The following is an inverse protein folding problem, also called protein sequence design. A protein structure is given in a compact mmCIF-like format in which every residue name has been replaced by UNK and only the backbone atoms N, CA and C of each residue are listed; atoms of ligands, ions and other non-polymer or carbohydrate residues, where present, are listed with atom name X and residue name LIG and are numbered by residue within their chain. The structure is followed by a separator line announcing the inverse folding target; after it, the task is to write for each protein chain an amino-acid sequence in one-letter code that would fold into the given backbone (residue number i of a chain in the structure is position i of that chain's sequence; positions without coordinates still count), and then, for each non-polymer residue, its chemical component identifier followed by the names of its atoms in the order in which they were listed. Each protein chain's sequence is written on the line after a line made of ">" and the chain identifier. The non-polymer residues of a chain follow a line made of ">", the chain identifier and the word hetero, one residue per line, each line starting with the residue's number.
data_IF_360554823591
#
_entry.id   IF_360554823591
#
_cell.length_a   1.000
_cell.length_b   1.000
_cell.length_c   1.000
_cell.angle_alpha   90.00
_cell.angle_beta   90.00
_cell.angle_gamma   90.00
#
_symmetry.space_group_name_H-M   'P 1'
#
loop_
_entity.id
_entity.type
_entity.pdbx_description
1 polymer ?
#
# COMPACT_ATOMS: atom_id res chain seq x y z
N UNK A 1 -7.71 16.65 25.40
CA UNK A 1 -6.84 16.73 26.33
C UNK A 1 -7.16 15.60 27.77
N UNK A 2 -7.98 14.69 27.88
CA UNK A 2 -7.47 13.67 29.19
C UNK A 2 -6.53 12.65 28.74
N UNK A 3 -6.39 12.00 27.91
CA UNK A 3 -5.57 11.56 27.12
C UNK A 3 -3.64 11.51 27.10
N UNK A 4 -4.14 12.83 26.99
CA UNK A 4 -2.73 13.69 27.09
C UNK A 4 -2.19 14.11 28.56
N UNK A 5 -3.10 14.07 29.65
CA UNK A 5 -2.57 14.39 31.08
C UNK A 5 -2.50 12.65 31.64
N UNK A 6 -3.48 11.72 30.95
CA UNK A 6 -2.81 10.55 31.04
C UNK A 6 -1.20 9.85 30.99
N UNK A 7 -1.07 10.26 29.62
CA UNK A 7 0.19 10.13 29.08
C UNK A 7 1.31 11.04 29.82
N UNK A 8 0.85 12.24 30.52
CA UNK A 8 1.96 13.01 31.79
C UNK A 8 2.39 12.72 32.74
N UNK A 9 1.09 11.65 33.49
CA UNK A 9 1.61 10.58 34.87
C UNK A 9 2.73 9.96 34.39
N UNK A 10 2.70 9.16 32.99
CA UNK A 10 3.80 8.10 32.72
C UNK A 10 4.53 8.78 32.31
N UNK A 11 4.79 9.82 32.19
CA UNK A 11 6.10 10.57 31.67
C UNK A 11 6.87 10.99 32.83
N UNK A 12 6.09 11.58 33.70
CA UNK A 12 6.24 11.91 35.36
C UNK A 12 7.04 10.65 36.12
N UNK A 13 6.31 9.60 36.05
CA UNK A 13 6.86 7.96 36.71
C UNK A 13 7.95 7.34 36.17
N UNK A 14 8.28 7.90 34.36
CA UNK A 14 9.61 7.48 34.09
C UNK A 14 10.29 8.40 34.07
N UNK A 15 9.89 9.37 34.17
CA UNK A 15 11.20 10.77 34.67
C UNK A 15 11.74 10.23 36.32
N UNK A 16 11.24 9.97 37.33
CA UNK A 16 11.26 9.81 39.00
C UNK A 16 12.04 8.60 38.88
N UNK A 17 11.20 7.44 37.58
CA UNK A 17 12.46 6.59 38.00
C UNK A 17 13.93 6.43 37.25
N UNK A 18 13.84 7.22 36.88
CA UNK A 18 15.29 7.93 36.22
C UNK A 18 15.93 8.83 36.96
N UNK A 19 15.73 9.25 37.32
CA UNK A 19 16.18 10.67 38.24
C UNK A 19 17.06 9.88 39.40
N UNK A 20 16.33 8.66 39.94
CA UNK A 20 16.33 8.04 41.56
C UNK A 20 17.35 6.75 40.59
N UNK A 21 17.22 6.50 40.13
CA UNK A 21 17.99 5.24 39.66
C UNK A 21 18.17 4.05 40.73
N UNK A 22 16.73 3.54 40.87
CA UNK A 22 16.98 2.27 41.91
C UNK A 22 17.66 1.18 42.24
N UNK A 23 18.35 1.17 40.47
CA UNK A 23 18.59 0.08 40.53
C UNK A 23 20.36 0.26 40.89
N UNK A 24 20.63 1.95 40.75
CA UNK A 24 21.93 1.62 41.63
C UNK A 24 22.43 1.65 43.04
N UNK A 25 21.28 2.10 43.70
CA UNK A 25 21.49 1.78 44.83
C UNK A 25 20.89 0.85 45.71
N UNK A 26 20.55 -0.36 44.65
CA UNK A 26 20.01 -1.52 45.26
C UNK A 26 20.84 -2.42 46.62
N UNK A 27 21.97 -2.07 46.26
CA UNK A 27 23.25 -2.94 47.35
C UNK A 27 23.70 -1.92 48.23
N UNK A 28 23.30 -1.14 48.50
CA UNK A 28 23.84 0.16 49.44
C UNK A 28 22.65 0.73 50.56
N UNK A 29 21.30 0.90 49.96
CA UNK A 29 20.14 1.55 50.36
C UNK A 29 18.89 0.08 50.13
N UNK A 30 18.50 -0.13 50.33
CA UNK A 30 17.42 -0.97 50.28
C UNK A 30 15.96 -0.34 50.59
N UNK A 31 16.16 0.42 52.18
CA UNK A 31 14.86 1.17 52.19
C UNK A 31 14.74 2.05 51.42
N UNK A 32 15.46 2.88 51.02
CA UNK A 32 15.22 4.19 49.77
C UNK A 32 14.72 2.98 48.57
N UNK A 33 15.16 2.28 47.94
CA UNK A 33 14.67 1.48 46.55
C UNK A 33 13.32 0.62 46.85
N UNK A 34 13.09 0.53 48.26
CA UNK A 34 11.42 0.14 48.58
C UNK A 34 10.31 1.03 48.49
N UNK A 35 11.02 2.43 48.88
CA UNK A 35 10.09 3.96 48.95
C UNK A 35 10.15 4.14 47.62
N UNK A 36 10.67 4.02 46.82
CA UNK A 36 11.30 4.42 45.20
C UNK A 36 10.15 3.41 44.51
N UNK A 37 10.52 2.02 44.81
CA UNK A 37 9.58 1.11 43.96
C UNK A 37 7.59 1.41 44.48
N UNK A 38 7.64 1.58 46.01
CA UNK A 38 6.46 1.70 46.33
C UNK A 38 5.94 2.65 46.07
N UNK A 39 6.55 3.62 45.48
CA UNK A 39 5.83 5.19 45.26
C UNK A 39 5.81 4.80 43.18
N UNK A 40 6.30 3.72 42.65
CA UNK A 40 6.59 3.58 40.99
C UNK A 40 4.85 2.63 41.26
N UNK A 41 4.98 2.12 41.84
CA UNK A 41 4.13 1.13 42.31
C UNK A 41 2.64 1.59 42.10
N UNK A 42 2.36 2.38 43.26
CA UNK A 42 1.17 3.23 43.15
C UNK A 42 0.97 4.20 42.26
N UNK A 43 1.80 4.77 41.67
CA UNK A 43 1.56 5.52 39.96
C UNK A 43 1.05 4.48 39.03
N UNK A 44 1.58 3.58 39.12
CA UNK A 44 1.23 2.16 38.10
C UNK A 44 0.17 1.43 38.08
N UNK A 45 -0.75 1.74 39.60
CA UNK A 45 -1.92 1.58 39.66
C UNK A 45 -2.94 2.75 39.50
N UNK A 46 -2.69 3.42 39.14
CA UNK A 46 -3.15 4.57 38.70
C UNK A 46 -3.54 4.54 37.56
N UNK A 47 -1.97 4.52 36.54
CA UNK A 47 -2.00 4.74 35.19
C UNK A 47 -3.13 3.61 34.78
N UNK A 48 -3.31 2.26 35.57
CA UNK A 48 -3.97 1.11 35.06
C UNK A 48 -5.65 1.64 34.81
N UNK A 49 -6.15 2.51 36.24
CA UNK A 49 -7.43 3.32 36.02
C UNK A 49 -7.65 4.47 35.07
N UNK A 50 -6.14 5.14 34.84
CA UNK A 50 -6.11 6.48 34.19
C UNK A 50 -6.30 5.98 32.74
N UNK A 51 -5.80 4.71 31.86
CA UNK A 51 -5.70 4.35 30.94
C UNK A 51 -6.91 3.60 30.66
N UNK A 52 -7.73 3.19 31.09
CA UNK A 52 -8.74 1.70 30.79
C UNK A 52 -9.69 2.23 29.64
N UNK A 53 -9.97 3.68 29.68
CA UNK A 53 -10.84 3.94 28.82
C UNK A 53 -10.01 4.44 27.22
N UNK A 54 -9.21 4.62 27.18
CA UNK A 54 -8.10 4.44 26.01
C UNK A 54 -7.63 3.39 25.61
N UNK A 55 -7.11 2.41 26.42
CA UNK A 55 -6.05 0.95 26.09
C UNK A 55 -6.87 0.07 26.87
N UNK A 56 -8.29 0.00 27.11
CA UNK A 56 -8.82 -1.51 28.03
C UNK A 56 -8.21 -2.62 27.78
N UNK A 57 -7.44 -3.21 27.22
CA UNK A 57 -6.90 -4.24 27.20
C UNK A 57 -5.57 -4.14 28.17
N UNK A 58 -4.55 -3.12 27.57
CA UNK A 58 -3.30 -2.60 28.59
C UNK A 58 -3.46 -2.21 29.89
N UNK A 59 -4.71 -1.88 30.35
CA UNK A 59 -5.05 -1.75 31.48
C UNK A 59 -5.75 -3.17 32.29
N UNK A 60 -5.92 -3.96 31.78
CA UNK A 60 -6.30 -4.92 32.32
C UNK A 60 -5.17 -6.01 32.50
N UNK A 61 -4.10 -6.33 31.73
CA UNK A 61 -3.05 -6.67 31.79
C UNK A 61 -2.31 -6.12 33.00
N UNK A 62 -2.36 -4.72 33.09
CA UNK A 62 -1.91 -4.02 34.06
C UNK A 62 -2.21 -4.25 35.77
N UNK A 63 -3.88 -4.44 35.86
CA UNK A 63 -4.46 -4.78 36.97
C UNK A 63 -3.95 -6.60 37.17
N UNK A 64 -4.15 -7.46 36.20
CA UNK A 64 -3.44 -8.57 36.58
C UNK A 64 -1.91 -8.42 36.65
N UNK A 65 -1.08 -7.95 36.79
CA UNK A 65 0.38 -7.93 36.87
C UNK A 65 0.26 -7.34 38.52
N UNK A 66 -1.00 -6.00 38.78
CA UNK A 66 -0.75 -5.72 39.89
C UNK A 66 -1.53 -6.60 40.86
N UNK A 67 -1.97 -7.36 40.53
CA UNK A 67 -3.07 -9.11 41.28
C UNK A 67 -4.22 -7.85 41.97
N UNK A 68 -4.72 -7.42 41.05
CA UNK A 68 -5.99 -6.50 41.01
C UNK A 68 -7.43 -6.92 40.13
N UNK A 69 -8.50 -7.20 40.28
CA UNK A 69 -9.32 -7.74 39.48
C UNK A 69 -10.06 -6.06 39.07
N UNK A 70 -10.07 -5.28 39.80
CA UNK A 70 -10.43 -3.82 39.60
C UNK A 70 -10.11 -2.91 40.12
N UNK A 71 -9.79 -1.46 39.73
CA UNK A 71 -9.89 -0.48 40.42
C UNK A 71 -11.53 0.67 40.19
N UNK A 72 -11.72 0.98 41.57
CA UNK A 72 -13.12 2.21 41.51
C UNK A 72 -12.19 3.57 40.76
N UNK A 73 -12.79 3.60 39.93
CA UNK A 73 -12.34 5.16 38.86
C UNK A 73 -12.61 6.01 40.08
N UNK A 74 -13.20 5.96 40.82
CA UNK A 74 -12.98 7.50 42.48
C UNK A 74 -12.03 7.18 43.20
N UNK A 75 -11.12 6.46 43.22
CA UNK A 75 -10.16 5.91 43.91
C UNK A 75 -8.48 6.68 42.87
N UNK A 76 -8.97 7.32 41.63
CA UNK A 76 -8.22 7.81 40.78
C UNK A 76 -7.03 8.83 41.53
N UNK A 77 -5.98 9.03 41.97
CA UNK A 77 -5.40 9.55 42.62
C UNK A 77 -4.66 9.59 43.76
N UNK A 78 -5.25 8.26 44.44
CA UNK A 78 -4.96 7.70 45.66
C UNK A 78 -3.68 7.51 45.80
N UNK A 79 -2.91 7.93 46.77
CA UNK A 79 -1.49 7.44 47.03
C UNK A 79 -1.35 5.82 47.93
N UNK A 80 -2.64 5.32 47.91
CA UNK A 80 -2.24 3.67 48.66
C UNK A 80 -3.52 2.85 48.03
N UNK A 81 -3.42 2.76 46.68
CA UNK A 81 -4.07 1.80 46.27
C UNK A 81 -3.19 0.56 46.28
N UNK A 82 -2.24 0.23 46.82
CA UNK A 82 -1.65 -1.09 46.97
C UNK A 82 -0.78 -0.83 48.08
N UNK A 83 -1.76 -1.75 49.01
CA UNK A 83 -1.57 -1.59 50.66
C UNK A 83 0.07 -2.55 50.35
N UNK A 84 0.75 -1.64 52.15
CA UNK A 84 2.27 -2.68 52.39
C UNK A 84 2.18 -3.97 52.64
N UNK A 85 2.66 -4.71 51.96
CA UNK A 85 3.11 -6.38 51.59
C UNK A 85 2.22 -6.49 50.61
N UNK A 86 1.33 -6.20 49.78
CA UNK A 86 0.58 -6.60 48.40
C UNK A 86 1.60 -7.28 47.45
N UNK A 87 1.25 -8.98 47.23
CA UNK A 87 1.66 -9.88 46.36
C UNK A 87 1.39 -9.23 44.72
N UNK A 88 2.54 -9.01 44.42
CA UNK A 88 2.11 -8.74 43.13
C UNK A 88 2.00 -9.88 42.19
N UNK A 89 1.43 -10.15 40.88
CA UNK A 89 1.68 -11.38 40.34
C UNK A 89 2.55 -11.48 39.30
N UNK A 90 3.25 -12.08 38.23
CA UNK A 90 3.88 -12.53 37.34
C UNK A 90 4.30 -11.12 36.74
N UNK A 91 5.48 -10.25 36.00
CA UNK A 91 5.33 -9.04 35.32
C UNK A 91 5.34 -9.85 33.73
N UNK A 92 4.77 -9.23 32.69
CA UNK A 92 4.97 -9.60 31.14
C UNK A 92 5.03 -8.14 30.38
N UNK A 93 5.56 -8.13 28.93
CA UNK A 93 5.39 -7.06 28.13
C UNK A 93 3.99 -6.45 27.98
N UNK A 94 3.84 -5.29 28.21
CA UNK A 94 2.60 -5.15 27.82
C UNK A 94 2.25 -4.50 26.33
N UNK A 95 3.40 -4.14 25.69
CA UNK A 95 3.58 -4.08 24.13
C UNK A 95 4.75 -5.04 23.42
N UNK A 96 4.94 -5.48 22.29
CA UNK A 96 5.67 -5.88 21.79
C UNK A 96 5.83 -5.00 20.12
N UNK A 97 7.16 -4.89 19.78
CA UNK A 97 7.46 -4.14 18.71
C UNK A 97 6.77 -4.88 17.38
N UNK A 98 6.24 -3.68 17.06
CA UNK A 98 5.90 -4.78 15.37
C UNK A 98 6.92 -4.67 14.63
N UNK A 99 6.76 -6.06 13.95
CA UNK A 99 8.31 -6.05 13.14
C UNK A 99 7.49 -5.48 11.67
N UNK A 100 8.62 -5.03 10.59
CA UNK A 100 8.49 -4.47 9.40
C UNK A 100 7.33 -5.59 8.89
N UNK A 101 8.07 -7.58 8.80
CA UNK A 101 6.98 -8.20 7.87
C UNK A 101 5.54 -8.18 8.48
N UNK A 102 5.48 -7.58 9.47
CA UNK A 102 4.08 -7.75 9.94
C UNK A 102 3.41 -6.56 9.32
N UNK A 103 3.63 -5.30 9.22
CA UNK A 103 3.45 -4.82 8.74
C UNK A 103 3.34 -4.82 6.93
N UNK A 104 4.30 -5.05 6.74
CA UNK A 104 4.07 -5.58 4.72
C UNK A 104 2.93 -6.50 4.67
N UNK A 105 2.96 -7.34 5.41
CA UNK A 105 1.88 -8.07 5.25
C UNK A 105 0.60 -7.41 5.62
N UNK A 106 0.09 -6.56 6.04
CA UNK A 106 -1.04 -5.73 6.26
C UNK A 106 -1.43 -4.72 5.12
N UNK A 107 -0.22 -4.18 4.69
CA UNK A 107 0.01 -3.13 3.43
C UNK A 107 -0.54 -4.39 2.19
N UNK A 108 0.10 -5.23 2.03
CA UNK A 108 -0.15 -6.08 0.93
C UNK A 108 -1.40 -6.70 0.85
N UNK A 109 -2.10 -7.31 2.12
CA UNK A 109 -3.55 -7.27 2.38
C UNK A 109 -4.26 -6.01 1.52
N UNK A 110 -4.10 -4.62 2.04
CA UNK A 110 -4.84 -3.51 1.58
C UNK A 110 -4.36 -3.62 0.06
N UNK A 111 -4.14 -3.70 -0.27
CA UNK A 111 -3.40 -3.46 -1.36
C UNK A 111 -4.33 -4.64 -2.41
N UNK A 112 -4.45 -5.90 -2.11
CA UNK A 112 -5.06 -7.10 -2.77
C UNK A 112 -6.85 -6.73 -2.55
N UNK A 113 -6.92 -6.42 -1.64
CA UNK A 113 -8.27 -6.13 -0.90
C UNK A 113 -8.98 -4.66 -1.89
N UNK A 114 -8.18 -3.51 -1.95
CA UNK A 114 -8.22 -2.36 -3.17
C UNK A 114 -8.35 -3.08 -4.41
N UNK A 115 -7.46 -3.91 -4.97
CA UNK A 115 -7.96 -4.08 -6.53
C UNK A 115 -9.04 -5.36 -6.31
N UNK A 116 -9.37 -6.27 -5.57
CA UNK A 116 -10.44 -6.83 -5.42
C UNK A 116 -12.17 -6.11 -5.98
N UNK A 117 -11.41 -5.06 -4.69
CA UNK A 117 -12.89 -4.10 -5.00
C UNK A 117 -12.89 -3.21 -6.42
N UNK A 118 -11.93 -2.84 -6.68
CA UNK A 118 -12.03 -2.18 -7.97
C UNK A 118 -12.37 -2.87 -9.21
N UNK A 119 -12.01 -4.38 -9.19
CA UNK A 119 -12.12 -5.27 -10.03
C UNK A 119 -13.97 -5.55 -10.11
N UNK A 120 -14.21 -5.81 -9.14
CA UNK A 120 -15.95 -6.46 -8.47
C UNK A 120 -16.75 -5.12 -9.07
N UNK A 121 -16.10 -3.60 -9.03
CA UNK A 121 -17.05 -2.86 -9.32
C UNK A 121 -16.41 -2.05 -10.79
N UNK A 122 -15.96 -2.78 -11.04
CA UNK A 122 -15.50 -2.56 -12.86
C UNK A 122 -17.04 -2.62 -13.85
N UNK A 123 -17.09 -1.36 -14.42
CA UNK A 123 -18.48 -1.28 -15.13
C UNK A 123 -18.48 -1.13 -16.58
N UNK A 124 -17.98 -1.93 -17.64
CA UNK A 124 -17.75 -1.72 -19.21
C UNK A 124 -18.40 -0.24 -19.50
N UNK A 125 -17.56 0.56 -20.44
CA UNK A 125 -18.20 2.05 -20.82
C UNK A 125 -19.61 1.07 -21.42
N UNK A 126 -20.57 2.40 -21.75
CA UNK A 126 -22.03 2.29 -22.43
C UNK A 126 -21.04 1.77 -23.96
N UNK A 127 -21.80 1.07 -24.58
CA UNK A 127 -21.73 0.79 -25.97
C UNK A 127 -22.01 1.95 -26.47
N UNK A 128 -21.16 2.77 -27.66
CA UNK A 128 -21.23 3.75 -28.51
C UNK A 128 -22.57 3.31 -29.63
N UNK A 129 -22.94 4.45 -29.95
CA UNK A 129 -24.30 4.24 -31.21
C UNK A 129 -24.05 3.31 -32.11
N UNK A 130 -25.14 2.62 -32.79
CA UNK A 130 -25.16 2.21 -33.71
C UNK A 130 -24.18 3.16 -35.31
N UNK A 131 -23.15 2.05 -35.75
CA UNK A 131 -22.41 2.47 -37.36
C UNK A 131 -22.97 1.46 -38.35
N UNK A 132 -23.07 2.08 -39.42
CA UNK A 132 -23.25 1.14 -40.70
C UNK A 132 -21.93 0.12 -41.00
N UNK A 133 -22.40 -0.82 -41.46
CA UNK A 133 -21.27 -1.44 -41.87
C UNK A 133 -20.11 -1.06 -43.15
N UNK A 134 -20.34 -0.18 -44.02
CA UNK A 134 -20.13 0.53 -44.50
C UNK A 134 -18.97 1.71 -43.91
N UNK A 135 -19.64 1.88 -42.70
CA UNK A 135 -18.69 2.97 -41.68
C UNK A 135 -17.57 2.22 -41.51
N UNK A 136 -17.83 0.73 -41.11
CA UNK A 136 -16.74 0.09 -40.68
C UNK A 136 -15.82 -0.03 -41.73
N UNK A 137 -15.91 -0.77 -42.71
CA UNK A 137 -15.55 -1.03 -44.28
C UNK A 137 -14.19 0.70 -44.62
N UNK A 138 -14.59 1.76 -43.50
CA UNK A 138 -13.60 2.46 -44.11
C UNK A 138 -12.78 2.44 -43.20
N UNK A 139 -12.08 1.55 -42.12
CA UNK A 139 -11.02 1.72 -41.34
C UNK A 139 -10.56 0.16 -42.12
N UNK A 140 -9.05 0.59 -42.23
CA UNK A 140 -7.89 -0.46 -42.67
C UNK A 140 -7.25 -0.88 -41.40
N UNK A 141 -8.07 -1.99 -40.67
CA UNK A 141 -7.21 -2.72 -39.63
C UNK A 141 -6.46 -3.78 -40.36
N UNK A 142 -5.18 -4.17 -39.97
CA UNK A 142 -4.32 -4.47 -40.61
C UNK A 142 -3.44 -5.80 -39.20
N UNK A 143 -3.10 -6.48 -39.33
CA UNK A 143 -1.84 -7.35 -38.39
C UNK A 143 -0.29 -6.93 -39.26
N UNK A 144 0.74 -6.28 -38.34
CA UNK A 144 1.94 -6.13 -38.11
C UNK A 144 2.65 -6.97 -37.49
N UNK A 145 3.80 -7.39 -37.93
CA UNK A 145 5.05 -8.03 -36.93
C UNK A 145 6.11 -6.65 -36.43
N UNK A 146 6.33 -6.34 -35.30
CA UNK A 146 7.06 -5.55 -34.67
C UNK A 146 8.67 -5.76 -35.14
N UNK A 147 9.13 -4.70 -35.86
CA UNK A 147 11.00 -5.37 -36.67
C UNK A 147 11.74 -4.47 -35.09
N UNK A 148 11.29 -3.49 -34.64
CA UNK A 148 11.94 -2.72 -33.88
C UNK A 148 10.54 -2.10 -32.89
N UNK A 149 11.87 -1.98 -31.74
CA UNK A 149 10.29 -1.28 -30.47
C UNK A 149 11.42 -0.02 -29.88
N UNK A 150 11.39 1.16 -29.94
CA UNK A 150 12.19 1.79 -28.62
C UNK A 150 12.09 3.09 -28.05
N UNK A 151 12.00 3.56 -26.82
CA UNK A 151 11.49 4.83 -26.28
C UNK A 151 11.62 5.45 -26.66
N UNK A 152 10.84 6.84 -26.72
CA UNK A 152 11.04 8.32 -27.81
C UNK A 152 11.76 9.33 -26.64
N UNK A 153 12.68 9.61 -26.93
CA UNK A 153 13.53 10.58 -26.03
C UNK A 153 12.33 12.14 -25.65
N UNK A 154 12.94 12.00 -24.39
CA UNK A 154 11.90 13.28 -23.66
C UNK A 154 10.07 13.01 -23.59
N UNK A 155 9.73 11.84 -23.94
CA UNK A 155 8.54 10.97 -23.83
C UNK A 155 8.56 9.97 -23.22
N UNK A 156 8.56 10.24 -22.12
CA UNK A 156 8.33 8.67 -20.69
C UNK A 156 7.09 8.27 -21.00
N UNK A 157 6.00 8.22 -21.67
CA UNK A 157 5.11 7.43 -22.46
C UNK A 157 4.91 7.10 -23.62
N UNK A 158 5.62 7.29 -24.53
CA UNK A 158 5.76 7.03 -25.56
C UNK A 158 6.62 6.05 -26.17
N UNK A 159 6.74 4.88 -26.97
CA UNK A 159 6.79 3.75 -27.46
C UNK A 159 7.13 4.14 -29.16
N UNK A 160 8.21 3.98 -30.05
CA UNK A 160 8.40 4.34 -31.48
C UNK A 160 8.69 3.28 -31.88
N UNK A 161 7.42 2.36 -32.64
CA UNK A 161 7.47 0.88 -33.45
C UNK A 161 7.98 1.16 -35.07
N UNK A 162 8.94 0.09 -35.15
CA UNK A 162 9.04 -0.36 -36.96
C UNK A 162 8.20 -1.48 -36.72
N UNK A 163 7.47 -1.08 -37.70
CA UNK A 163 6.32 -2.67 -38.22
C UNK A 163 6.33 -3.28 -39.49
N UNK A 164 6.51 -4.30 -40.11
CA UNK A 164 6.68 -5.02 -41.06
C UNK A 164 4.87 -5.06 -40.95
N UNK A 165 3.97 -4.15 -42.48
CA UNK A 165 2.77 -4.52 -42.28
C UNK A 165 2.48 -5.46 -44.35
N UNK A 166 3.44 -6.04 -44.55
CA UNK A 166 3.49 -6.88 -45.39
C UNK A 166 3.48 -6.21 -46.93
N UNK A 167 3.89 -5.00 -46.71
CA UNK A 167 3.95 -4.16 -47.90
C UNK A 167 5.11 -3.16 -48.09
N UNK A 168 5.48 -2.65 -46.78
CA UNK A 168 6.49 -1.92 -46.28
C UNK A 168 6.69 -1.76 -45.17
N UNK A 169 7.87 -1.55 -44.79
CA UNK A 169 8.18 -0.79 -43.21
C UNK A 169 7.82 0.55 -42.34
N UNK A 170 6.26 0.42 -41.45
CA UNK A 170 5.79 1.47 -40.99
C UNK A 170 6.11 2.02 -39.60
N UNK A 171 6.37 2.99 -39.35
CA UNK A 171 6.84 3.85 -38.52
C UNK A 171 5.20 4.02 -37.39
N UNK A 172 5.15 3.64 -36.25
CA UNK A 172 4.34 3.95 -35.71
C UNK A 172 4.24 4.81 -33.77
N UNK A 173 3.91 5.35 -33.32
CA UNK A 173 3.82 5.50 -32.27
C UNK A 173 2.96 5.87 -31.10
N UNK A 174 2.88 4.92 -30.11
CA UNK A 174 2.21 4.65 -29.60
C UNK A 174 2.23 4.82 -28.06
N UNK A 175 1.23 5.31 -26.96
CA UNK A 175 1.18 5.90 -25.58
C UNK A 175 1.77 4.39 -24.61
N UNK A 176 2.13 3.56 -24.83
CA UNK A 176 2.16 1.95 -23.98
C UNK A 176 3.48 1.93 -23.62
N UNK A 177 4.52 3.37 -23.34
CA UNK A 177 5.90 2.87 -22.74
C UNK A 177 5.67 2.82 -21.14
N UNK A 178 4.66 2.86 -20.58
CA UNK A 178 3.97 2.66 -19.21
C UNK A 178 3.65 1.39 -18.90
N UNK A 179 3.46 0.52 -20.06
CA UNK A 179 2.49 -0.65 -19.56
C UNK A 179 3.60 -1.91 -20.16
N UNK A 180 4.66 -1.73 -21.04
CA UNK A 180 5.56 -2.50 -22.25
C UNK A 180 6.88 -2.10 -21.91
N UNK A 181 8.43 -3.10 -21.64
CA UNK A 181 9.33 -2.87 -21.97
C UNK A 181 9.88 -2.92 -23.72
N UNK A 182 10.53 -1.96 -24.53
CA UNK A 182 10.19 -2.49 -25.83
C UNK A 182 10.69 -3.86 -26.10
N UNK A 183 11.59 -4.58 -24.90
CA UNK A 183 12.09 -5.55 -25.89
C UNK A 183 10.98 -7.34 -25.75
N UNK A 184 10.11 -6.99 -25.09
CA UNK A 184 9.23 -7.46 -24.91
C UNK A 184 8.08 -7.67 -26.21
N UNK A 185 7.61 -6.19 -26.99
CA UNK A 185 7.35 -6.62 -28.26
C UNK A 185 7.95 -6.82 -29.43
N UNK A 186 9.55 -6.51 -29.47
CA UNK A 186 10.26 -6.75 -30.79
C UNK A 186 9.63 -8.30 -31.22
N UNK A 187 9.15 -8.54 -32.07
CA UNK A 187 9.08 -9.95 -33.03
C UNK A 187 7.66 -10.68 -32.42
N UNK A 188 6.73 -9.65 -32.09
CA UNK A 188 5.26 -10.09 -31.62
C UNK A 188 4.77 -9.44 -32.64
N UNK A 189 3.66 -10.04 -32.72
CA UNK A 189 2.05 -9.59 -33.66
C UNK A 189 1.12 -8.56 -32.69
N UNK A 190 1.20 -7.59 -33.87
CA UNK A 190 0.16 -6.40 -33.10
C UNK A 190 -0.96 -6.00 -34.39
N UNK A 191 -2.09 -5.75 -34.04
CA UNK A 191 -3.23 -4.87 -34.82
C UNK A 191 -2.96 -3.83 -34.97
N UNK A 192 -3.44 -2.63 -36.13
CA UNK A 192 -3.34 -1.43 -35.92
C UNK A 192 -3.99 -1.21 -37.09
N UNK A 193 -4.56 0.40 -37.04
CA UNK A 193 -4.98 0.60 -37.88
C UNK A 193 -4.24 1.24 -39.30
N UNK A 194 -4.36 1.02 -40.22
CA UNK A 194 -3.45 1.00 -41.73
C UNK A 194 -3.30 3.03 -41.93
N UNK A 195 -4.87 3.30 -42.31
CA UNK A 195 -5.29 4.41 -42.97
C UNK A 195 -5.60 5.25 -42.33
N UNK A 196 -5.08 5.91 -40.86
CA UNK A 196 -5.51 7.41 -40.20
C UNK A 196 -4.37 7.90 -41.07
N UNK A 197 -4.76 9.05 -41.00
CA UNK A 197 -4.22 10.08 -41.90
C UNK A 197 -2.44 10.26 -40.85
N UNK A 198 -1.15 10.60 -41.29
CA UNK A 198 -0.24 11.02 -40.80
C UNK A 198 -0.31 11.97 -39.60
N UNK A 199 0.70 11.32 -38.06
CA UNK A 199 0.10 12.06 -37.40
C UNK A 199 2.12 12.77 -36.44
N UNK A 200 2.49 14.10 -36.41
CA UNK A 200 3.75 14.18 -35.44
C UNK A 200 3.44 14.44 -34.21
N UNK A 201 4.10 13.29 -33.31
CA UNK A 201 4.21 12.86 -32.20
C UNK A 201 5.72 12.89 -31.60
N UNK A 202 6.12 14.32 -31.14
CA UNK A 202 7.04 14.29 -30.66
C UNK A 202 8.72 14.88 -31.50
N UNK A 203 8.18 14.75 -32.92
CA UNK A 203 8.94 14.89 -34.17
C UNK A 203 8.90 13.49 -34.72
N UNK A 204 8.45 12.56 -34.38
CA UNK A 204 8.37 11.53 -35.56
C UNK A 204 6.85 11.45 -35.64
N UNK A 205 7.06 11.30 -36.73
CA UNK A 205 5.39 11.04 -38.06
C UNK A 205 5.48 9.68 -37.83
N UNK A 206 3.99 9.03 -37.10
CA UNK A 206 3.25 8.48 -37.13
C UNK A 206 2.12 7.83 -37.99
N UNK A 207 2.38 6.99 -38.81
CA UNK A 207 1.63 6.29 -39.92
C UNK A 207 0.59 5.40 -39.76
N UNK A 208 -0.01 5.32 -38.37
CA UNK A 208 -1.22 4.23 -38.19
C UNK A 208 -1.64 4.53 -36.72
N UNK A 209 -2.14 3.42 -36.28
CA UNK A 209 -2.78 3.48 -34.28
C UNK A 209 -2.15 2.16 -34.25
N UNK A 210 -1.60 1.24 -32.95
CA UNK A 210 -1.54 0.30 -32.52
C UNK A 210 -2.82 0.45 -31.48
N UNK A 211 -3.59 -1.10 -32.04
CA UNK A 211 -4.92 -1.18 -31.24
C UNK A 211 -4.35 -1.53 -29.55
N UNK A 212 -5.03 -1.41 -28.61
CA UNK A 212 -5.11 -1.43 -27.30
C UNK A 212 -6.49 -1.68 -26.11
N UNK A 213 -6.22 -2.59 -25.92
CA UNK A 213 -7.34 -2.90 -24.57
C UNK A 213 -7.22 -2.09 -23.54
N UNK A 214 -7.52 -1.43 -22.51
CA UNK A 214 -7.87 -1.02 -21.18
C UNK A 214 -8.39 -1.95 -20.61
N UNK A 215 -8.02 -2.32 -19.10
CA UNK A 215 -8.37 -3.04 -18.05
C UNK A 215 -8.70 -1.85 -16.98
N UNK A 216 -9.61 -2.54 -16.38
CA UNK A 216 -10.44 -1.84 -15.13
C UNK A 216 -9.33 -0.96 -14.03
N UNK A 217 -7.86 -1.39 -13.92
CA UNK A 217 -6.62 -1.19 -13.25
C UNK A 217 -6.07 -0.05 -14.27
N UNK A 218 -6.43 0.61 -15.47
CA UNK A 218 -5.71 1.25 -16.41
C UNK A 218 -4.70 0.71 -17.14
N UNK A 219 -4.45 -0.84 -16.95
CA UNK A 219 -3.30 -0.98 -17.79
C UNK A 219 -3.54 -1.47 -18.93
N UNK A 220 -2.95 -1.27 -19.90
CA UNK A 220 -3.29 -1.55 -21.71
C UNK A 220 -2.23 -3.23 -22.02
N UNK A 221 -3.32 -3.54 -23.06
CA UNK A 221 -3.11 -4.56 -23.62
C UNK A 221 -2.64 -4.34 -25.00
N UNK A 222 -2.45 -5.13 -25.82
CA UNK A 222 -1.85 -4.83 -26.96
C UNK A 222 -2.79 -5.72 -27.63
N UNK A 223 -3.57 -5.41 -28.50
CA UNK A 223 -4.56 -6.00 -29.17
C UNK A 223 -3.71 -6.97 -30.15
N UNK A 224 -3.93 -8.87 -30.49
CA UNK A 224 -3.18 -9.35 -31.47
C UNK A 224 -3.97 -10.59 -31.65
N UNK A 225 -3.29 -11.24 -32.39
CA UNK A 225 -3.84 -12.57 -33.04
C UNK A 225 -3.43 -13.74 -32.62
N UNK A 226 -4.14 -14.72 -32.24
CA UNK A 226 -4.69 -16.08 -31.07
C UNK A 226 -3.27 -16.86 -31.95
N UNK A 227 -3.08 -16.92 -33.54
CA UNK A 227 -2.32 -17.68 -34.36
C UNK A 227 -1.60 -16.91 -34.86
N UNK A 228 -0.31 -17.16 -35.37
CA UNK A 228 0.31 -16.37 -36.15
C UNK A 228 -0.24 -15.98 -37.66
N UNK A 229 -0.44 -15.17 -38.26
CA UNK A 229 -0.39 -14.81 -39.87
C UNK A 229 0.41 -13.89 -40.42
N UNK A 230 0.23 -14.00 -41.32
CA UNK A 230 1.41 -13.26 -42.60
C UNK A 230 0.91 -11.93 -42.39
N UNK A 231 2.00 -10.93 -41.93
CA UNK A 231 2.37 -9.17 -41.88
C UNK A 231 1.24 -8.75 -43.24
N UNK A 232 0.44 -7.70 -42.55
CA UNK A 232 -0.51 -7.35 -44.00
C UNK A 232 -1.55 -7.81 -43.79
N UNK A 233 -1.94 -9.45 -43.31
CA UNK A 233 -3.00 -9.62 -43.34
C UNK A 233 -4.25 -8.74 -42.59
N UNK A 234 -5.60 -8.83 -43.72
CA UNK A 234 -7.08 -7.68 -43.18
C UNK A 234 -7.53 -8.09 -41.72
N UNK A 235 -8.09 -7.07 -41.12
CA UNK A 235 -8.79 -7.87 -39.72
C UNK A 235 -10.13 -7.59 -40.46
N UNK A 236 -11.15 -8.34 -40.48
CA UNK A 236 -13.09 -8.33 -40.44
C UNK A 236 -13.93 -8.69 -39.95
#
# INVERSE_FOLDING_TARGET
>A
DAQKEAMNLARIGNKYLADTEPWKIAKTDMDRVATILNISLQLVANLAIAFEPFLPFSSEKLRKMLNRDSFDWATLGSTNLLPAGHQLATPELLFEKIEDSVIEAQVQKLLDTKKANEEANYKANPIRPNIEFDDFMKLDIRVGTVLECQKVPKADKLLQFKIADGLENRTIVSGIAQHYNPEELVGKQVCFIANLAPRKLKGIVSEGMILSAENFDGSLSVVTTMKEVKPGSEVK
#
